data_IF_412935433625
#
_entry.id   IF_412935433625
#
_cell.length_a   1.000
_cell.length_b   1.000
_cell.length_c   1.000
_cell.angle_alpha   90.00
_cell.angle_beta   90.00
_cell.angle_gamma   90.00
#
_symmetry.space_group_name_H-M   'P 1'
#
loop_
_entity.id
_entity.type
_entity.pdbx_description
1 polymer ?
#
# COMPACT_ATOMS: atom_id res chain seq x y z
N UNK A 1 -0.96 -8.19 -4.09
CA UNK A 1 -0.90 -6.12 -3.70
C UNK A 1 -0.08 -6.23 -5.04
N UNK A 2 0.15 -5.09 -5.47
CA UNK A 2 0.77 -4.25 -6.83
C UNK A 2 1.39 -3.19 -5.76
N UNK A 3 3.14 -2.76 -6.18
CA UNK A 3 3.89 -1.22 -5.78
C UNK A 3 4.44 -1.05 -6.74
N UNK A 4 4.21 0.36 -6.93
CA UNK A 4 4.68 1.43 -8.14
C UNK A 4 6.53 1.18 -8.19
N UNK A 5 6.70 1.51 -9.56
CA UNK A 5 8.49 1.56 -9.67
C UNK A 5 8.70 3.07 -9.23
N UNK A 6 9.80 3.46 -8.56
CA UNK A 6 10.03 4.61 -8.20
C UNK A 6 9.94 5.79 -8.71
N UNK A 7 10.31 5.14 -9.81
CA UNK A 7 9.85 6.70 -11.09
C UNK A 7 8.11 7.11 -11.21
N UNK A 8 8.07 5.90 -11.84
CA UNK A 8 7.01 5.82 -12.04
C UNK A 8 5.29 5.41 -11.52
N UNK A 9 5.82 5.01 -10.77
CA UNK A 9 4.72 4.43 -9.99
C UNK A 9 4.05 3.11 -10.13
N UNK A 10 2.47 3.17 -10.43
CA UNK A 10 2.03 2.21 -11.12
C UNK A 10 1.45 2.33 -12.88
N UNK A 11 1.68 2.01 -13.45
CA UNK A 11 1.42 2.21 -15.11
C UNK A 11 -0.22 1.81 -15.14
N UNK A 12 -0.78 2.79 -15.76
CA UNK A 12 -2.01 3.00 -16.27
C UNK A 12 -2.90 1.81 -16.38
N UNK A 13 -2.61 0.92 -16.84
CA UNK A 13 -2.88 -0.27 -17.25
C UNK A 13 -3.42 -1.37 -16.22
N UNK A 14 -1.94 -1.46 -15.02
CA UNK A 14 -1.94 -2.09 -14.15
C UNK A 14 -2.94 -1.48 -13.04
N UNK A 15 -3.08 -0.07 -12.82
CA UNK A 15 -4.13 0.60 -11.82
C UNK A 15 -5.01 0.04 -12.33
N UNK A 16 -5.76 0.18 -13.58
CA UNK A 16 -7.35 -0.14 -13.89
C UNK A 16 -7.86 -1.61 -13.60
N UNK A 17 -6.53 -2.66 -13.31
CA UNK A 17 -6.59 -3.83 -13.41
C UNK A 17 -6.41 -4.24 -11.46
N UNK A 18 -6.67 -3.22 -10.90
CA UNK A 18 -6.35 -3.48 -9.65
C UNK A 18 -7.93 -3.06 -9.05
N UNK A 19 -8.30 -3.95 -8.32
CA UNK A 19 -9.95 -3.61 -7.40
C UNK A 19 -9.72 -2.76 -6.55
N UNK A 20 -8.56 -2.24 -6.01
CA UNK A 20 -8.51 -1.11 -5.23
C UNK A 20 -7.43 -0.94 -5.27
N UNK A 21 -7.27 0.62 -5.01
CA UNK A 21 -6.18 1.72 -4.81
C UNK A 21 -6.32 2.17 -3.14
N UNK A 22 -5.04 1.85 -3.00
CA UNK A 22 -4.96 2.39 -1.79
C UNK A 22 -3.32 3.01 -1.37
N UNK A 23 -3.48 4.37 -1.05
CA UNK A 23 -2.83 5.44 -0.17
C UNK A 23 -2.13 5.53 1.34
N UNK A 24 -0.74 5.50 1.51
CA UNK A 24 -0.27 5.99 2.64
C UNK A 24 -0.39 8.11 2.92
N UNK A 25 -1.45 7.85 4.04
CA UNK A 25 -1.68 9.55 3.69
C UNK A 25 -0.14 10.08 4.75
N UNK A 26 0.55 10.66 3.79
CA UNK A 26 2.02 11.82 4.36
C UNK A 26 1.03 13.15 4.35
N UNK A 27 2.64 13.75 4.92
CA UNK A 27 2.33 14.89 5.30
C UNK A 27 2.68 15.56 3.88
N UNK A 28 2.03 16.79 3.68
CA UNK A 28 2.66 17.66 2.51
C UNK A 28 3.70 17.86 1.76
N UNK A 29 5.09 17.72 2.86
CA UNK A 29 5.94 18.64 2.82
C UNK A 29 6.89 16.87 2.16
N UNK A 30 6.68 15.70 1.78
CA UNK A 30 7.14 14.50 1.06
C UNK A 30 5.85 13.95 -0.19
N UNK A 31 6.47 13.77 -1.10
CA UNK A 31 5.76 13.22 -2.63
C UNK A 31 5.42 11.64 -2.16
N UNK A 32 6.49 10.80 -2.06
CA UNK A 32 6.52 9.27 -1.70
C UNK A 32 7.23 9.16 -1.11
N UNK A 33 6.76 7.89 -0.35
CA UNK A 33 7.42 6.97 0.67
C UNK A 33 8.70 5.86 -0.69
N UNK A 34 9.69 5.29 0.16
CA UNK A 34 10.29 4.07 -0.33
C UNK A 34 9.72 3.21 -0.43
N UNK A 35 9.60 2.64 -1.85
CA UNK A 35 8.81 1.28 -2.01
C UNK A 35 8.89 0.03 -1.38
N UNK A 36 9.91 -0.04 -0.86
CA UNK A 36 10.00 -0.76 0.33
C UNK A 36 9.60 -0.65 1.58
N UNK A 37 9.63 0.49 2.15
CA UNK A 37 9.39 0.95 2.87
C UNK A 37 7.43 1.11 2.96
N UNK A 38 6.93 1.69 2.32
CA UNK A 38 5.39 1.32 1.80
C UNK A 38 4.81 -0.45 1.85
N UNK A 39 5.87 -1.07 1.25
CA UNK A 39 5.41 -2.26 1.09
C UNK A 39 5.36 -2.71 2.50
N UNK A 40 6.63 -2.41 3.47
CA UNK A 40 6.34 -2.80 5.03
C UNK A 40 5.44 -2.55 5.67
N UNK A 41 4.80 -1.19 5.52
CA UNK A 41 3.36 -0.33 6.42
C UNK A 41 2.53 -1.32 6.07
N UNK A 42 1.98 -1.22 4.83
CA UNK A 42 1.26 -2.54 4.00
C UNK A 42 0.77 -3.65 4.95
N UNK A 43 1.75 -4.72 4.61
CA UNK A 43 2.04 -5.90 5.17
C UNK A 43 1.68 -5.99 6.77
N UNK A 44 2.63 -4.74 7.29
CA UNK A 44 2.44 -4.53 8.64
C UNK A 44 0.52 -4.33 9.38
N UNK A 45 0.13 -3.53 8.32
CA UNK A 45 -1.69 -3.46 8.56
C UNK A 45 -2.35 -4.46 7.85
N UNK A 46 -2.49 -5.16 6.85
CA UNK A 46 -2.44 -6.20 6.67
C UNK A 46 -2.60 -7.56 7.74
N UNK A 47 -1.46 -7.78 8.88
CA UNK A 47 -1.38 -8.78 9.75
C UNK A 47 -1.94 -8.17 11.15
N UNK A 48 -1.96 -6.45 10.68
CA UNK A 48 -2.98 -6.35 11.97
C UNK A 48 -4.47 -6.44 12.02
N UNK A 49 -4.83 -6.55 11.13
CA UNK A 49 -6.15 -6.31 10.34
C UNK A 49 -6.60 -7.53 10.52
N UNK A 50 -5.79 -8.27 10.16
CA UNK A 50 -5.98 -10.45 9.73
C UNK A 50 -6.30 -10.70 11.65
N UNK A 51 -4.91 -10.09 12.30
CA UNK A 51 -4.97 -11.10 14.29
C UNK A 51 -6.40 -10.01 14.56
N UNK A 52 -6.60 -8.61 14.33
CA UNK A 52 -8.26 -8.40 15.07
C UNK A 52 -9.52 -8.96 14.49
N UNK A 53 -9.14 -9.65 13.00
CA UNK A 53 -10.65 -10.32 12.54
C UNK A 53 -10.40 -12.14 13.22
N UNK A 54 -9.12 -12.25 13.75
CA UNK A 54 -9.15 -13.57 14.53
C UNK A 54 -9.14 -13.55 15.71
N UNK A 55 -9.36 -12.73 16.36
CA UNK A 55 -9.52 -12.69 17.83
C UNK A 55 -10.73 -12.44 18.35
N UNK A 56 -11.15 -11.85 17.22
CA UNK A 56 -13.01 -11.75 17.39
C UNK A 56 -13.86 -13.48 17.19
N UNK A 57 -13.31 -13.93 16.50
CA UNK A 57 -14.33 -15.52 16.28
C UNK A 57 -13.98 -16.45 17.27
#
# INVERSE_FOLDING_TARGET
MVIGSEDKGIRKLTRENCDHLVKINMSERIDSLNASVSTGILLFEMRRQIKIKSDQI
#
